data_IF_612933297090
#
_entry.id   IF_612933297090
#
_cell.length_a   1.000
_cell.length_b   1.000
_cell.length_c   1.000
_cell.angle_alpha   90.00
_cell.angle_beta   90.00
_cell.angle_gamma   90.00
#
_symmetry.space_group_name_H-M   'P 1'
#
loop_
_entity.id
_entity.type
_entity.pdbx_description
1 polymer ?
#
# COMPACT_ATOMS: atom_id res chain seq x y z
N UNK A 1 33.90 18.64 14.33
CA UNK A 1 34.82 17.41 13.49
C UNK A 1 33.12 17.29 12.56
N UNK A 2 33.53 17.36 11.19
CA UNK A 2 32.34 16.51 10.19
C UNK A 2 32.54 15.19 10.47
N UNK A 3 31.95 14.38 10.58
CA UNK A 3 31.79 12.98 10.81
C UNK A 3 31.69 12.29 9.52
N UNK A 4 32.90 11.99 9.24
CA UNK A 4 33.05 11.51 8.10
C UNK A 4 31.74 10.19 7.61
N UNK A 5 31.71 10.25 6.34
CA UNK A 5 30.45 9.67 5.90
C UNK A 5 31.29 8.34 5.09
N UNK A 6 31.94 7.33 6.31
CA UNK A 6 32.08 6.01 5.34
C UNK A 6 30.61 5.03 4.61
N UNK A 7 31.73 4.47 3.61
CA UNK A 7 30.54 3.85 2.32
C UNK A 7 29.87 2.77 3.10
N UNK A 8 30.03 2.20 4.65
CA UNK A 8 28.85 1.49 5.31
C UNK A 8 28.25 2.39 6.54
N UNK A 9 28.54 3.81 6.66
CA UNK A 9 27.58 4.66 7.18
C UNK A 9 26.56 5.10 5.61
N UNK A 10 26.79 5.54 5.04
CA UNK A 10 25.93 5.52 3.57
C UNK A 10 25.50 4.78 3.34
N UNK A 11 25.39 3.39 2.97
CA UNK A 11 24.61 2.16 3.26
C UNK A 11 23.81 1.55 4.06
N UNK A 12 24.17 1.95 5.52
CA UNK A 12 23.05 2.04 6.11
C UNK A 12 21.65 3.08 6.31
N UNK A 13 22.21 4.65 6.02
CA UNK A 13 21.35 5.43 5.78
C UNK A 13 20.58 5.02 4.66
N UNK A 14 20.74 4.42 3.12
CA UNK A 14 20.42 4.32 2.50
C UNK A 14 19.19 3.12 2.44
N UNK A 15 19.58 2.04 3.55
CA UNK A 15 18.82 1.12 3.62
C UNK A 15 17.07 1.76 4.28
N UNK A 16 17.90 2.55 5.27
CA UNK A 16 17.00 3.56 6.29
C UNK A 16 15.61 3.89 5.40
N UNK A 17 16.39 5.06 4.17
CA UNK A 17 15.73 5.67 3.44
C UNK A 17 14.75 4.99 2.55
N UNK A 18 15.21 3.35 2.53
CA UNK A 18 14.56 2.98 1.13
C UNK A 18 13.55 2.41 2.04
N UNK A 19 13.37 1.74 3.39
CA UNK A 19 12.81 1.15 4.35
C UNK A 19 11.75 2.34 4.62
N UNK A 20 11.60 3.64 4.57
CA UNK A 20 10.86 4.79 5.02
C UNK A 20 9.71 4.82 3.75
N UNK A 21 10.21 4.80 2.52
CA UNK A 21 9.84 4.95 1.71
C UNK A 21 8.81 3.66 1.13
N UNK A 22 8.77 2.66 1.19
CA UNK A 22 8.42 1.10 1.41
C UNK A 22 7.64 1.50 2.05
N UNK A 23 7.30 2.05 3.72
CA UNK A 23 6.65 1.88 4.51
C UNK A 23 5.21 3.11 4.07
N UNK A 24 5.67 4.07 3.87
CA UNK A 24 4.77 5.06 3.45
C UNK A 24 4.22 4.70 1.63
N UNK A 25 4.71 3.86 0.93
CA UNK A 25 3.78 3.61 -0.63
C UNK A 25 3.34 2.69 -0.05
N UNK A 26 3.59 1.61 1.19
CA UNK A 26 3.13 0.68 1.42
C UNK A 26 1.25 0.39 1.96
N UNK A 27 1.31 1.61 3.03
CA UNK A 27 0.50 1.91 3.35
C UNK A 27 -0.84 2.51 2.15
N UNK A 28 -0.45 3.92 1.11
CA UNK A 28 -1.21 3.71 -0.04
C UNK A 28 -1.42 2.46 -0.75
N UNK A 29 -0.57 2.17 -1.05
CA UNK A 29 -1.02 0.57 -2.29
C UNK A 29 -2.17 -0.16 -1.40
N UNK A 30 -1.81 -0.51 0.15
CA UNK A 30 -2.89 -1.34 0.97
C UNK A 30 -4.26 -0.50 0.60
N UNK A 31 -4.65 0.74 1.02
CA UNK A 31 -5.71 1.60 0.95
C UNK A 31 -6.25 1.32 -0.59
N UNK A 32 -5.74 1.66 -1.59
CA UNK A 32 -6.03 1.22 -2.74
C UNK A 32 -6.58 0.11 -2.98
N UNK A 33 -5.96 -1.47 -2.39
CA UNK A 33 -6.45 -2.80 -2.67
C UNK A 33 -7.70 -2.96 -1.81
N UNK A 34 -7.66 -2.78 -0.49
CA UNK A 34 -8.67 -2.61 -0.08
C UNK A 34 -9.91 -2.29 -0.39
N UNK A 35 -10.07 -0.67 -0.96
CA UNK A 35 -10.56 -0.38 -1.46
C UNK A 35 -11.30 -0.93 -2.67
N UNK A 36 -10.51 -1.75 -3.49
CA UNK A 36 -11.06 -2.63 -4.50
C UNK A 36 -11.77 -4.18 -3.99
N UNK A 37 -11.36 -4.18 -2.66
CA UNK A 37 -12.09 -5.37 -2.32
C UNK A 37 -13.06 -5.06 -2.17
N UNK A 38 -13.72 -3.84 -1.19
CA UNK A 38 -14.61 -3.38 -0.75
C UNK A 38 -15.98 -3.10 -1.72
N UNK A 39 -15.76 -2.79 -3.12
CA UNK A 39 -16.02 -2.60 -4.17
C UNK A 39 -16.90 -3.80 -4.84
N UNK A 40 -15.82 -5.19 -4.99
CA UNK A 40 -15.92 -6.52 -5.29
C UNK A 40 -17.13 -7.15 -4.14
N UNK A 41 -17.41 -7.04 -2.63
CA UNK A 41 -17.77 -7.39 -1.93
C UNK A 41 -19.04 -6.56 -1.81
N UNK A 42 -19.77 -5.11 -2.35
CA UNK A 42 -20.56 -4.46 -1.96
C UNK A 42 -21.46 -5.32 -3.81
N UNK A 43 -20.48 -5.27 -4.78
CA UNK A 43 -21.43 -6.12 -6.33
C UNK A 43 -21.57 -7.26 -5.81
N UNK A 44 -21.00 -7.94 -4.69
CA UNK A 44 -21.68 -9.14 -4.52
C UNK A 44 -22.82 -9.22 -4.04
N UNK A 45 -22.74 -8.21 -2.64
CA UNK A 45 -24.15 -7.83 -1.52
C UNK A 45 -25.20 -7.75 -2.46
N UNK A 46 -25.03 -6.72 -3.40
CA UNK A 46 -26.28 -6.20 -3.99
C UNK A 46 -26.73 -7.56 -4.82
N UNK A 47 -26.06 -8.36 -5.64
CA UNK A 47 -26.34 -9.87 -6.52
C UNK A 47 -27.00 -10.27 -5.53
N UNK A 48 -27.06 -10.80 -4.35
CA UNK A 48 -27.57 -11.52 -3.51
C UNK A 48 -28.54 -10.87 -2.96
N UNK A 49 -28.73 -9.84 -2.19
CA UNK A 49 -29.95 -8.86 -2.35
C UNK A 49 -31.38 -9.65 -3.91
N UNK A 50 -30.53 -9.04 -5.24
CA UNK A 50 -31.38 -9.12 -6.08
C UNK A 50 -31.96 -10.86 -6.23
N UNK A 51 -31.13 -11.35 -5.32
CA UNK A 51 -31.75 -13.36 -5.27
C UNK A 51 -32.73 -13.23 -4.15
N UNK A 52 -32.32 -12.75 -3.09
CA UNK A 52 -32.99 -12.46 -1.36
C UNK A 52 -34.15 -11.80 -1.85
N UNK A 53 -35.34 -12.42 -1.53
CA UNK A 53 -36.50 -11.32 -1.31
C UNK A 53 -36.57 -10.71 0.60
N UNK A 54 -35.93 -11.52 1.24
CA UNK A 54 -35.89 -11.13 2.57
C UNK A 54 -35.47 -10.03 3.05
N UNK A 55 -34.35 -9.68 2.35
CA UNK A 55 -33.67 -8.52 2.99
C UNK A 55 -32.39 -8.23 3.53
N UNK A 56 -31.99 -9.25 3.97
CA UNK A 56 -30.95 -10.03 5.18
C UNK A 56 -29.61 -9.55 4.74
N UNK A 57 -29.50 -9.14 3.70
CA UNK A 57 -27.82 -8.14 2.95
C UNK A 57 -28.15 -6.43 3.50
N UNK A 58 -29.15 -6.07 3.78
CA UNK A 58 -29.52 -4.73 3.21
C UNK A 58 -28.59 -4.00 4.59
N UNK A 59 -28.44 -4.60 5.73
CA UNK A 59 -27.64 -3.91 6.65
C UNK A 59 -25.64 -4.62 6.22
N UNK A 60 -25.49 -5.15 5.89
CA UNK A 60 -24.06 -5.83 5.56
C UNK A 60 -23.92 -4.49 4.41
N UNK A 61 -25.03 -4.31 3.51
CA UNK A 61 -24.62 -3.23 2.17
C UNK A 61 -24.48 -2.04 2.52
N UNK A 62 -25.44 -1.46 3.60
CA UNK A 62 -25.35 0.09 4.49
C UNK A 62 -23.75 0.09 4.69
N UNK A 63 -22.92 -1.00 5.76
CA UNK A 63 -22.02 -1.00 6.40
C UNK A 63 -20.86 -1.18 5.63
N UNK A 64 -20.77 -1.76 4.33
CA UNK A 64 -19.96 -1.90 3.18
C UNK A 64 -19.52 -0.62 2.25
N UNK A 65 -21.47 0.12 1.93
CA UNK A 65 -21.35 1.65 1.48
C UNK A 65 -20.54 2.61 2.05
N UNK A 66 -20.99 2.68 3.42
CA UNK A 66 -19.78 3.89 4.47
C UNK A 66 -18.47 3.50 4.39
N UNK A 67 -18.02 2.08 4.64
CA UNK A 67 -16.63 2.29 4.86
C UNK A 67 -16.06 2.59 3.01
N UNK A 68 -16.67 1.94 2.16
CA UNK A 68 -16.49 2.53 0.79
C UNK A 68 -16.34 4.35 0.75
N UNK A 69 -17.34 4.52 1.18
CA UNK A 69 -17.43 6.62 1.30
C UNK A 69 -16.22 6.93 1.84
N UNK A 70 -16.01 6.47 2.89
CA UNK A 70 -14.82 6.61 4.11
C UNK A 70 -13.31 6.51 3.33
N UNK A 71 -13.50 5.38 3.00
CA UNK A 71 -12.08 5.01 2.31
C UNK A 71 -11.71 5.81 0.60
N UNK A 72 -13.27 6.20 0.09
CA UNK A 72 -13.22 6.51 -1.18
C UNK A 72 -12.83 8.05 -1.07
N UNK A 73 -13.21 8.96 -0.30
CA UNK A 73 -12.44 10.25 0.22
C UNK A 73 -11.24 10.10 -0.30
N UNK A 74 -10.58 8.62 0.30
CA UNK A 74 -8.89 9.03 0.06
C UNK A 74 -8.01 8.61 -0.95
N UNK A 75 -9.25 7.73 -1.78
CA UNK A 75 -8.34 7.19 -2.90
C UNK A 75 -8.61 7.95 -4.02
N UNK A 76 -10.01 8.73 -3.88
CA UNK A 76 -10.46 9.68 -5.13
C UNK A 76 -9.17 10.89 -5.15
N UNK A 77 -8.42 11.30 -4.37
CA UNK A 77 -7.14 12.28 -4.38
C UNK A 77 -6.25 11.81 -5.09
N UNK A 78 -6.58 10.55 -5.75
CA UNK A 78 -5.03 9.85 -6.35
C UNK A 78 -6.00 9.51 -7.31
N UNK A 79 -5.27 8.82 -8.92
CA UNK A 79 -5.26 8.64 -9.88
C UNK A 79 -5.09 6.71 -10.09
N UNK A 80 -5.71 6.19 -10.65
CA UNK A 80 -5.33 4.73 -10.93
C UNK A 80 -3.77 4.57 -11.56
N UNK A 81 -3.91 5.71 -12.06
CA UNK A 81 -1.86 5.61 -12.85
C UNK A 81 -1.06 6.21 -11.79
N UNK A 82 -1.88 6.75 -10.49
CA UNK A 82 -0.63 7.13 -9.59
C UNK A 82 -0.73 5.84 -9.04
N UNK A 83 -1.33 5.16 -8.56
CA UNK A 83 -1.24 3.79 -7.75
C UNK A 83 -0.53 2.93 -8.26
N UNK A 84 -0.34 2.77 -10.08
CA UNK A 84 0.49 2.19 -10.53
C UNK A 84 1.66 2.21 -10.51
N UNK A 85 1.80 4.05 -10.23
CA UNK A 85 2.91 4.43 -9.75
C UNK A 85 4.16 3.85 -8.99
N UNK A 86 2.87 4.26 -7.38
CA UNK A 86 3.11 3.78 -6.50
C UNK A 86 3.90 2.28 -5.76
N UNK A 87 2.56 1.71 -6.38
CA UNK A 87 3.07 0.37 -6.43
C UNK A 87 4.28 -0.33 -7.46
N UNK A 88 4.32 0.28 -8.00
CA UNK A 88 5.85 0.34 -8.98
C UNK A 88 7.23 0.45 -8.06
N UNK A 89 6.97 1.81 -7.77
CA UNK A 89 8.14 2.13 -6.85
C UNK A 89 8.42 1.52 -5.80
N UNK A 90 7.39 0.87 -4.63
CA UNK A 90 7.30 -0.06 -3.87
C UNK A 90 7.74 -1.16 -4.10
N UNK A 91 7.95 -1.70 -4.93
CA UNK A 91 8.80 -3.08 -5.80
C UNK A 91 9.99 -1.96 -5.98
N UNK A 92 10.71 -0.97 -6.55
CA UNK A 92 12.04 -0.26 -6.80
C UNK A 92 12.61 -0.70 -5.70
N UNK A 93 12.30 0.46 -4.28
CA UNK A 93 12.71 0.57 -3.15
C UNK A 93 13.12 -0.36 -2.49
N UNK A 94 12.32 -1.91 -2.59
CA UNK A 94 12.20 -3.05 -2.28
C UNK A 94 13.79 -3.79 -2.32
N UNK A 95 13.59 -4.00 -4.36
CA UNK A 95 15.08 -4.26 -4.61
C UNK A 95 16.32 -3.39 -4.43
N UNK A 96 16.10 -1.80 -4.23
CA UNK A 96 17.15 -1.33 -3.58
C UNK A 96 17.46 -1.19 -2.38
N UNK A 97 16.70 -2.11 -1.51
CA UNK A 97 16.96 -1.97 -0.22
C UNK A 97 17.65 -3.16 -0.36
N UNK A 98 17.00 -4.63 -0.52
CA UNK A 98 17.90 -5.43 -0.97
C UNK A 98 19.10 -5.61 -1.49
N UNK A 99 19.51 -5.00 -2.57
CA UNK A 99 20.77 -4.44 -2.94
C UNK A 99 22.01 -3.97 -1.73
N UNK A 100 21.86 -2.64 -1.03
CA UNK A 100 21.83 -2.14 -0.08
C UNK A 100 21.99 -2.98 1.49
N UNK A 101 21.56 -4.13 1.44
CA UNK A 101 21.71 -4.89 2.40
C UNK A 101 22.40 -5.73 2.31
N UNK A 102 22.98 -6.01 0.88
CA UNK A 102 24.20 -6.67 0.65
C UNK A 102 25.15 -6.38 0.70
N UNK A 103 25.16 -4.94 0.20
CA UNK A 103 26.50 -4.33 0.34
C UNK A 103 27.33 -4.14 1.32
N UNK A 104 26.15 -3.60 2.87
CA UNK A 104 26.30 -3.75 4.33
C UNK A 104 27.12 -4.96 4.98
N UNK A 105 26.50 -6.19 4.33
CA UNK A 105 27.01 -7.48 4.66
C UNK A 105 28.88 -7.59 4.07
N UNK A 106 29.12 -7.15 3.29
CA UNK A 106 29.95 -6.96 1.97
C UNK A 106 30.95 -6.73 2.84
N UNK A 107 30.50 -4.70 3.51
CA UNK A 107 31.37 -3.87 4.14
C UNK A 107 31.75 -4.12 5.42
N UNK A 108 30.89 -5.68 6.42
CA UNK A 108 31.04 -5.92 7.33
C UNK A 108 32.06 -7.02 7.70
N UNK A 109 32.52 -7.97 6.41
CA UNK A 109 33.62 -8.78 6.23
C UNK A 109 35.29 -8.53 5.63
#
# INVERSE_FOLDING_TARGET
MMDELTPRKLASILVEKHDRFITEYSEEVEKWEVYSMLKEKRDQIMHWIEDDEEGKFAKELDSTQKELDDLGNVVKSSSKAHYNTIKLSVKEHSKSREYWLQKLKELSE
#
